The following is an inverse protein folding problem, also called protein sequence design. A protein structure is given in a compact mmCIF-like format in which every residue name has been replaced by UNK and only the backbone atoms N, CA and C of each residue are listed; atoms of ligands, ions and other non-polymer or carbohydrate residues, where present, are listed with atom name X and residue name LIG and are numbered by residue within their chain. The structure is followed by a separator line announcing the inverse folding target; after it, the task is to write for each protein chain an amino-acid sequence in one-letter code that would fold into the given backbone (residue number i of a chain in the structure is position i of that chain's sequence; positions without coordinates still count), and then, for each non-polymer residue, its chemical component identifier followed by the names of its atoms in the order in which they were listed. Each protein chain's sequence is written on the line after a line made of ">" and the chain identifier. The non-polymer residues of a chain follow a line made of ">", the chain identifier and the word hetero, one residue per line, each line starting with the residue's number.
data_IF_979614493182
#
_entry.id   IF_979614493182
#
_cell.length_a   1.000
_cell.length_b   1.000
_cell.length_c   1.000
_cell.angle_alpha   90.00
_cell.angle_beta   90.00
_cell.angle_gamma   90.00
#
_symmetry.space_group_name_H-M   'P 1'
#
loop_
_entity.id
_entity.type
_entity.pdbx_description
1 polymer ?
#
# COMPACT_ATOMS: atom_id res chain seq x y z
N UNK A 1 15.80 0.82 -1.05
CA UNK A 1 14.30 0.69 -1.79
C UNK A 1 14.65 -0.44 -2.21
N UNK A 2 13.95 -1.20 -2.35
CA UNK A 2 13.23 -2.59 -2.33
C UNK A 2 12.08 -2.45 -3.29
N UNK A 3 11.90 -2.92 -4.53
CA UNK A 3 10.86 -2.99 -5.63
C UNK A 3 10.13 -4.83 -6.02
N UNK A 4 9.18 -4.98 -5.69
CA UNK A 4 8.72 -6.01 -5.66
C UNK A 4 7.67 -6.22 -6.51
N UNK A 5 7.91 -7.00 -7.34
CA UNK A 5 7.01 -7.62 -8.42
C UNK A 5 7.12 -7.84 -9.37
N UNK A 6 6.36 -8.74 -10.38
CA UNK A 6 6.82 -9.35 -12.28
C UNK A 6 6.45 -8.60 -13.29
N UNK A 7 6.81 -8.66 -14.38
CA UNK A 7 6.73 -8.35 -16.06
C UNK A 7 5.94 -9.23 -16.84
N UNK A 8 4.99 -9.26 -17.15
CA UNK A 8 4.29 -9.92 -17.71
C UNK A 8 3.96 -9.92 -19.33
N UNK A 9 4.09 -8.62 -19.77
CA UNK A 9 3.66 -7.52 -20.96
C UNK A 9 5.29 -7.12 -21.44
N UNK A 10 5.33 -7.04 -22.74
CA UNK A 10 6.47 -6.56 -23.73
C UNK A 10 6.16 -4.72 -23.15
N UNK A 11 5.09 -4.32 -22.76
CA UNK A 11 4.91 -2.87 -22.03
C UNK A 11 5.84 -2.66 -20.82
N UNK A 12 5.36 -3.92 -19.99
CA UNK A 12 5.72 -3.81 -18.92
C UNK A 12 7.30 -3.84 -18.63
N UNK A 13 8.10 -4.68 -19.43
CA UNK A 13 8.78 -5.03 -19.73
C UNK A 13 10.10 -3.60 -20.32
N UNK A 14 9.40 -2.66 -20.96
CA UNK A 14 10.19 -1.71 -21.49
C UNK A 14 10.20 -0.73 -20.13
N UNK A 15 9.02 -0.36 -19.73
CA UNK A 15 9.29 -0.35 -17.81
C UNK A 15 10.06 -0.11 -16.95
N UNK A 16 9.77 -0.99 -17.20
CA UNK A 16 10.83 -1.91 -16.35
C UNK A 16 12.44 -1.66 -16.62
N UNK A 17 13.45 -2.14 -17.88
CA UNK A 17 14.18 -1.33 -18.33
C UNK A 17 14.68 0.25 -18.06
N UNK A 18 13.51 1.34 -18.22
CA UNK A 18 13.56 2.68 -18.10
C UNK A 18 13.74 2.63 -16.72
N UNK A 19 12.83 1.80 -15.50
CA UNK A 19 13.40 2.07 -14.22
C UNK A 19 15.09 1.61 -14.32
N UNK A 20 15.71 0.84 -14.69
CA UNK A 20 16.74 0.05 -14.62
C UNK A 20 18.05 1.14 -14.86
N UNK A 21 17.89 1.87 -16.28
CA UNK A 21 18.40 2.63 -17.17
C UNK A 21 18.03 4.04 -16.05
N UNK A 22 17.42 4.77 -15.49
CA UNK A 22 16.95 5.43 -14.35
C UNK A 22 18.10 5.52 -13.23
N UNK A 23 18.30 4.15 -12.93
CA UNK A 23 19.05 3.87 -11.57
C UNK A 23 20.41 3.64 -12.03
N UNK A 24 20.87 3.62 -12.78
CA UNK A 24 22.01 3.42 -13.30
C UNK A 24 22.53 4.88 -13.52
N UNK A 25 21.74 5.58 -14.33
CA UNK A 25 22.48 7.09 -14.87
C UNK A 25 22.43 8.00 -13.22
N UNK A 26 21.62 7.58 -12.22
CA UNK A 26 21.86 8.13 -10.91
C UNK A 26 22.86 8.30 -10.08
N UNK A 27 23.21 6.61 -10.59
CA UNK A 27 23.80 5.86 -9.37
C UNK A 27 23.38 5.37 -8.39
N UNK A 28 22.08 4.38 -8.42
CA UNK A 28 21.53 4.29 -7.27
C UNK A 28 21.80 2.60 -7.40
N UNK A 29 22.49 1.88 -7.68
CA UNK A 29 22.49 0.51 -7.54
C UNK A 29 22.93 -0.32 -6.48
N UNK A 30 23.44 0.46 -5.85
CA UNK A 30 23.64 -0.18 -4.22
C UNK A 30 22.32 0.85 -3.18
N UNK A 31 21.24 1.58 -3.75
CA UNK A 31 20.22 1.78 -2.89
C UNK A 31 18.98 1.04 -3.23
N UNK A 32 18.69 0.92 -4.66
CA UNK A 32 17.37 0.88 -5.36
C UNK A 32 17.41 -0.83 -5.85
N UNK A 33 16.35 -1.88 -5.27
CA UNK A 33 17.01 -3.24 -5.76
C UNK A 33 15.14 -3.77 -6.92
N UNK A 34 15.43 -4.11 -7.93
CA UNK A 34 14.36 -4.66 -8.19
C UNK A 34 14.37 -6.04 -7.94
N UNK A 35 13.50 -6.62 -6.96
CA UNK A 35 13.58 -7.77 -6.13
C UNK A 35 12.79 -9.06 -6.97
N UNK A 36 11.99 -8.70 -8.48
CA UNK A 36 11.32 -9.73 -8.98
C UNK A 36 9.88 -10.10 -8.07
N UNK A 37 9.96 -11.06 -8.64
CA UNK A 37 8.13 -12.08 -7.81
C UNK A 37 8.39 -12.66 -6.83
N UNK A 38 7.48 -12.74 -5.03
CA UNK A 38 7.75 -13.25 -4.33
C UNK A 38 6.48 -14.41 -4.23
N UNK A 39 6.50 -15.28 -3.75
CA UNK A 39 5.50 -15.77 -2.92
C UNK A 39 5.04 -15.63 -1.54
N UNK A 40 6.02 -15.14 -1.07
CA UNK A 40 6.13 -14.89 0.38
C UNK A 40 6.46 -13.64 0.85
N UNK A 41 5.79 -12.75 0.32
CA UNK A 41 5.58 -11.01 0.17
C UNK A 41 5.46 -10.95 1.83
N UNK A 42 4.58 -11.46 2.26
CA UNK A 42 4.00 -10.97 4.06
C UNK A 42 5.40 -11.00 4.64
N UNK A 43 6.22 -11.91 4.48
CA UNK A 43 7.41 -11.54 5.77
C UNK A 43 8.49 -10.75 4.75
N UNK A 44 8.19 -10.42 3.22
CA UNK A 44 9.26 -9.44 3.54
C UNK A 44 8.96 -8.11 3.30
N UNK A 45 7.50 -8.10 3.63
CA UNK A 45 6.61 -6.75 4.42
C UNK A 45 7.24 -6.39 5.67
N UNK A 46 7.01 -7.19 6.08
CA UNK A 46 7.09 -7.58 8.14
C UNK A 46 9.14 -7.34 8.20
N UNK A 47 9.95 -7.42 6.70
CA UNK A 47 11.16 -6.95 6.94
C UNK A 47 11.50 -5.76 6.94
N UNK A 48 10.49 -5.06 6.23
CA UNK A 48 10.63 -3.12 5.63
C UNK A 48 10.01 -2.18 6.97
N UNK A 49 10.15 -0.75 6.89
CA UNK A 49 10.04 -0.04 7.77
C UNK A 49 9.22 0.91 7.34
N UNK A 50 8.75 1.26 5.79
CA UNK A 50 7.76 2.24 5.44
C UNK A 50 7.41 1.34 3.78
N UNK A 51 5.87 1.65 3.35
CA UNK A 51 5.36 1.34 2.34
C UNK A 51 5.14 2.22 1.44
N UNK A 52 6.15 2.43 0.60
CA UNK A 52 5.92 3.56 -0.71
C UNK A 52 4.96 3.29 -1.76
N UNK A 53 3.97 4.24 -1.87
CA UNK A 53 2.91 3.71 -2.69
C UNK A 53 2.24 4.46 -3.98
N UNK A 54 3.11 4.56 -4.59
CA UNK A 54 3.05 5.84 -5.75
C UNK A 54 2.06 5.87 -6.67
N UNK A 55 0.85 5.39 -6.38
CA UNK A 55 -0.66 4.79 -7.22
C UNK A 55 -0.96 5.70 -7.78
N UNK A 56 -1.54 5.93 -8.89
CA UNK A 56 -2.39 7.44 -9.29
C UNK A 56 -3.98 6.59 -9.24
N UNK A 57 -4.28 5.36 -10.02
CA UNK A 57 -5.19 4.44 -10.01
C UNK A 57 -4.97 3.12 -9.52
N UNK A 58 -6.30 2.76 -8.43
CA UNK A 58 -6.27 1.55 -7.92
C UNK A 58 -7.84 1.33 -8.08
N UNK A 59 -8.13 -0.37 -7.81
CA UNK A 59 -9.68 -0.48 -7.78
C UNK A 59 -9.46 -1.18 -6.15
N UNK A 60 -8.89 -1.74 -5.43
CA UNK A 60 -8.75 -2.39 -4.28
C UNK A 60 -7.06 -2.33 -4.11
N UNK A 61 -6.12 -1.74 -3.42
CA UNK A 61 -5.26 -1.64 -3.37
C UNK A 61 -4.78 -3.04 -2.88
N UNK A 62 -4.77 -4.32 -2.56
CA UNK A 62 -4.46 -5.27 -1.71
C UNK A 62 -2.75 -5.23 -1.41
N UNK A 63 -2.00 -4.88 -2.07
CA UNK A 63 -0.55 -4.56 -1.76
C UNK A 63 -0.56 -3.67 -0.60
N UNK A 64 -1.08 -2.53 -0.40
CA UNK A 64 -1.32 -1.46 0.27
C UNK A 64 -1.98 -1.89 2.14
N UNK A 65 -2.89 -2.86 1.32
CA UNK A 65 -4.12 -3.63 3.02
C UNK A 65 -2.88 -4.43 3.53
N UNK A 66 -2.18 -5.15 2.64
CA UNK A 66 -0.92 -6.50 3.16
C UNK A 66 -0.19 -5.24 3.79
N UNK A 67 0.75 -4.76 3.73
CA UNK A 67 1.61 -3.80 4.07
C UNK A 67 1.26 -3.24 5.79
N UNK A 68 0.01 -2.62 5.27
CA UNK A 68 -0.50 -2.16 6.82
C UNK A 68 -1.05 -2.97 7.39
N UNK A 69 -1.59 -4.22 6.94
CA UNK A 69 -2.33 -5.27 7.82
C UNK A 69 -0.67 -5.17 9.09
N UNK A 70 0.35 -5.72 8.22
CA UNK A 70 1.71 -6.06 9.13
C UNK A 70 2.22 -5.18 10.06
N UNK A 71 1.59 -3.61 9.99
CA UNK A 71 1.96 -2.72 10.73
C UNK A 71 3.34 -2.17 9.97
N UNK A 72 3.19 -1.54 8.70
CA UNK A 72 3.92 -0.61 8.03
C UNK A 72 3.58 0.78 8.15
N UNK A 73 3.45 1.67 7.88
CA UNK A 73 3.33 3.28 8.17
C UNK A 73 3.66 3.55 6.37
N UNK A 74 2.42 3.81 5.61
CA UNK A 74 1.83 3.75 4.16
C UNK A 74 2.25 5.41 3.97
N UNK A 75 2.33 5.36 2.43
CA UNK A 75 2.42 6.83 1.97
C UNK A 75 1.91 6.70 0.33
N UNK A 76 1.30 7.40 0.28
CA UNK A 76 0.18 7.52 -1.24
C UNK A 76 -0.38 8.13 -1.37
N UNK A 77 -0.86 8.69 -2.92
CA UNK A 77 -1.06 10.14 -2.91
C UNK A 77 -2.97 10.76 -2.70
N UNK A 78 -3.16 11.46 -2.25
CA UNK A 78 -4.65 11.68 -2.24
C UNK A 78 -5.37 11.20 -3.15
N UNK A 79 -4.81 12.00 -4.87
CA UNK A 79 -6.02 12.35 -5.45
C UNK A 79 -6.51 10.31 -6.08
N UNK A 80 -5.65 9.41 -5.65
CA UNK A 80 -6.50 8.06 -5.71
C UNK A 80 -6.91 7.53 -4.70
N UNK A 81 -8.47 7.51 -4.98
CA UNK A 81 -9.34 7.11 -4.50
C UNK A 81 -9.45 5.90 -3.32
N UNK A 82 -9.12 4.60 -4.03
CA UNK A 82 -9.18 3.64 -2.78
C UNK A 82 -8.06 3.76 -2.31
N UNK A 83 -6.94 4.62 -2.55
CA UNK A 83 -5.81 5.09 -1.08
C UNK A 83 -6.47 5.70 -0.59
N UNK A 84 -6.91 7.06 -0.32
CA UNK A 84 -7.58 7.75 0.51
C UNK A 84 -8.67 7.16 1.48
N UNK A 85 -9.26 6.07 0.99
CA UNK A 85 -9.54 5.33 1.97
C UNK A 85 -9.15 4.57 3.00
N UNK A 86 -7.72 3.85 2.91
CA UNK A 86 -7.02 3.14 3.53
C UNK A 86 -6.34 3.51 4.02
N UNK A 87 -5.79 5.02 3.78
CA UNK A 87 -5.09 5.53 4.52
C UNK A 87 -5.53 6.72 5.06
N UNK A 88 -5.64 7.20 6.26
CA UNK A 88 -5.94 8.42 7.41
C UNK A 88 -4.64 9.28 7.28
N UNK A 89 -4.56 10.16 6.56
CA UNK A 89 -3.50 11.29 6.26
C UNK A 89 -3.39 11.71 8.17
N UNK A 90 -1.61 11.57 8.59
CA UNK A 90 -1.23 11.91 9.97
C UNK A 90 -1.46 10.78 10.81
N UNK A 91 -2.39 9.29 10.60
CA UNK A 91 -3.03 8.98 11.54
C UNK A 91 -2.47 7.78 11.29
N UNK A 92 -2.50 6.54 10.48
CA UNK A 92 -1.91 5.38 9.59
C UNK A 92 -0.85 5.32 8.87
N UNK A 93 -0.37 6.71 8.13
CA UNK A 93 0.04 6.89 7.21
C UNK A 93 0.28 8.45 6.65
N UNK A 94 0.56 8.76 5.56
CA UNK A 94 0.79 9.92 4.90
C UNK A 94 -0.20 9.99 3.48
N UNK A 95 -1.09 11.06 3.23
CA UNK A 95 -1.66 11.38 1.94
C UNK A 95 -0.88 12.36 1.58
N UNK A 96 -0.26 12.30 0.19
CA UNK A 96 0.68 13.30 -0.54
C UNK A 96 0.02 13.90 -1.68
N UNK A 97 -0.05 15.37 -1.62
CA UNK A 97 -0.38 15.90 -3.15
C UNK A 97 0.12 14.97 -4.06
N UNK A 98 -0.39 15.42 -5.66
CA UNK A 98 0.06 14.94 -6.87
C UNK A 98 1.55 15.53 -6.84
N UNK A 99 2.72 14.35 -7.23
CA UNK A 99 3.77 14.58 -7.84
C UNK A 99 5.09 14.14 -6.56
N UNK A 100 6.12 14.64 -7.47
CA UNK A 100 6.99 14.16 -6.67
C UNK A 100 7.22 14.77 -5.21
N UNK A 101 6.97 16.07 -5.04
CA UNK A 101 8.10 16.90 -3.90
C UNK A 101 7.47 16.12 -2.36
N UNK A 102 6.03 16.62 -2.27
CA UNK A 102 5.07 16.37 -1.27
C UNK A 102 5.40 14.78 -0.94
N UNK A 103 5.49 14.04 -1.55
CA UNK A 103 5.97 12.77 -1.71
C UNK A 103 7.43 12.73 -0.67
N UNK A 104 8.39 13.08 -1.47
CA UNK A 104 9.86 13.08 -1.26
C UNK A 104 9.71 13.63 -0.13
N UNK A 105 9.18 14.62 0.28
CA UNK A 105 9.38 15.35 1.78
C UNK A 105 8.93 14.40 2.81
N UNK A 106 7.54 13.83 2.28
CA UNK A 106 6.54 13.05 3.73
C UNK A 106 7.57 11.42 3.95
N UNK A 107 8.22 11.29 3.08
CA UNK A 107 9.03 10.28 2.94
C UNK A 107 10.03 9.90 3.36
N UNK A 108 10.87 11.40 3.49
CA UNK A 108 12.19 11.68 4.73
C UNK A 108 11.52 12.22 5.79
N UNK A 109 10.37 12.46 6.11
CA UNK A 109 10.00 12.29 7.73
C UNK A 109 9.72 10.32 8.10
N UNK A 110 9.30 10.06 7.44
CA UNK A 110 9.49 8.70 7.92
C UNK A 110 10.45 7.55 7.47
N UNK A 111 11.63 8.32 6.67
CA UNK A 111 12.95 7.42 6.96
C UNK A 111 13.60 7.95 8.09
N UNK A 112 13.50 9.14 8.74
CA UNK A 112 14.13 9.99 9.59
C UNK A 112 13.88 9.57 11.46
N UNK A 113 12.39 9.43 10.93
CA UNK A 113 11.25 9.37 12.49
C UNK A 113 10.99 7.82 12.92
N UNK A 114 11.89 7.09 13.75
CA UNK A 114 11.83 5.66 13.89
C UNK A 114 10.91 5.81 14.79
N UNK A 115 10.13 6.32 15.64
CA UNK A 115 8.91 6.79 16.86
C UNK A 115 7.53 6.75 15.91
N UNK A 116 7.80 7.76 14.96
CA UNK A 116 6.57 8.44 13.94
C UNK A 116 6.31 6.41 13.35
N UNK A 117 7.35 6.52 12.65
CA UNK A 117 6.72 4.93 11.99
C UNK A 117 6.25 4.28 13.07
N UNK A 118 6.81 3.82 13.79
CA UNK A 118 6.03 3.11 14.72
C UNK A 118 4.86 3.37 14.69
N UNK A 119 4.31 4.34 14.99
CA UNK A 119 3.39 5.24 15.86
C UNK A 119 2.03 4.51 14.82
N UNK A 120 2.70 5.57 13.64
CA UNK A 120 1.56 5.00 12.53
C UNK A 120 1.63 3.63 11.65
N UNK A 121 2.90 2.99 11.97
CA UNK A 121 2.31 1.45 11.85
C UNK A 121 1.70 0.69 12.48
N UNK A 122 1.62 1.32 13.48
CA UNK A 122 0.71 0.60 14.58
C UNK A 122 -1.02 0.90 14.69
N UNK A 123 -1.26 2.10 13.88
CA UNK A 123 -2.26 2.80 14.09
C UNK A 123 -2.91 2.04 12.39
N UNK A 124 -1.98 1.74 11.37
CA UNK A 124 -2.20 0.99 10.37
C UNK A 124 -2.77 -0.20 10.56
N UNK A 125 -1.77 -0.87 11.27
CA UNK A 125 -2.56 -2.52 11.56
C UNK A 125 -3.60 -2.23 12.11
N UNK A 126 -3.58 -1.60 13.26
CA UNK A 126 -5.09 -1.62 14.15
C UNK A 126 -6.51 -0.88 12.77
N UNK A 127 -6.26 -0.27 12.09
CA UNK A 127 -6.94 0.08 11.20
C UNK A 127 -7.40 -1.16 9.77
N UNK A 128 -6.05 -2.36 9.63
CA UNK A 128 -6.73 -3.03 9.07
C UNK A 128 -7.63 -4.28 9.72
N UNK A 129 -7.82 -3.88 10.72
CA UNK A 129 -8.76 -4.81 11.42
C UNK A 129 -10.11 -4.83 11.01
N UNK A 130 -10.68 -3.90 10.57
CA UNK A 130 -11.83 -3.60 9.99
C UNK A 130 -12.24 -4.42 8.72
N UNK A 131 -11.19 -5.22 8.55
CA UNK A 131 -11.28 -5.91 7.01
C UNK A 131 -11.18 -7.24 7.37
N UNK A 132 -11.03 -7.55 8.84
CA UNK A 132 -10.53 -9.09 9.27
C UNK A 132 -11.26 -10.08 8.36
N UNK A 133 -11.36 -11.09 8.04
CA UNK A 133 -12.32 -11.99 7.33
C UNK A 133 -13.53 -12.20 8.31
N UNK A 134 -13.77 -12.58 9.65
CA UNK A 134 -15.04 -12.71 10.25
C UNK A 134 -15.70 -11.65 10.18
N UNK A 135 -15.53 -10.55 10.28
CA UNK A 135 -16.39 -9.32 10.16
C UNK A 135 -16.65 -9.08 8.98
N UNK A 136 -16.21 -9.18 7.72
CA UNK A 136 -16.36 -9.04 6.31
C UNK A 136 -17.71 -10.33 6.16
N UNK A 137 -17.11 -11.55 6.86
CA UNK A 137 -18.58 -12.27 6.43
C UNK A 137 -19.85 -12.47 7.09
N UNK A 138 -19.35 -11.69 8.59
CA UNK A 138 -20.72 -10.88 9.17
C UNK A 138 -21.62 -9.98 8.43
N UNK A 139 -20.87 -9.19 8.02
CA UNK A 139 -21.28 -8.03 7.12
C UNK A 139 -21.97 -8.62 5.99
N UNK A 140 -21.61 -9.89 4.89
CA UNK A 140 -21.72 -10.36 4.27
C UNK A 140 -23.29 -11.23 3.94
N UNK A 141 -23.54 -11.98 5.47
CA UNK A 141 -24.18 -12.97 5.97
C UNK A 141 -25.36 -11.40 6.57
N UNK A 142 -25.45 -10.55 7.07
CA UNK A 142 -26.17 -9.67 7.46
C UNK A 142 -26.95 -8.91 6.33
N UNK A 143 -26.18 -8.63 5.25
CA UNK A 143 -26.55 -8.36 3.48
C UNK A 143 -27.76 -8.49 3.35
N UNK A 144 -27.17 -10.29 3.12
CA UNK A 144 -27.82 -11.42 2.58
C UNK A 144 -29.22 -11.91 3.31
N UNK A 145 -29.50 -11.78 4.40
CA UNK A 145 -30.62 -11.91 5.42
C UNK A 145 -31.85 -10.67 5.43
N UNK A 146 -31.22 -9.82 5.11
CA UNK A 146 -31.64 -8.43 4.93
C UNK A 146 -32.54 -8.72 3.26
N UNK A 147 -32.05 -9.03 2.22
CA UNK A 147 -32.38 -8.69 1.06
C UNK A 147 -33.80 -10.31 1.19
N UNK A 148 -33.07 -11.29 1.28
CA UNK A 148 -33.89 -12.29 1.76
C UNK A 148 -35.30 -11.77 2.87
N UNK A 149 -35.30 -11.06 3.19
CA UNK A 149 -36.20 -10.88 4.73
C UNK A 149 -37.40 -9.91 3.48
N UNK A 150 -36.27 -8.75 2.99
CA UNK A 150 -36.70 -7.65 2.05
C UNK A 150 -38.10 -8.72 0.52
N UNK A 151 -37.29 -9.84 -0.01
CA UNK A 151 -38.15 -10.40 -1.11
C UNK A 151 -38.65 -11.42 -0.76
N UNK A 152 -38.97 -11.39 0.77
CA UNK A 152 -40.42 -12.89 1.20
C UNK A 152 -41.61 -11.81 1.72
N UNK A 153 -41.22 -10.88 1.65
CA UNK A 153 -42.37 -9.84 2.28
C UNK A 153 -43.66 -9.14 0.98
N UNK A 154 -43.17 -10.14 0.00
CA UNK A 154 -43.99 -9.35 -1.12
C UNK A 154 -45.21 -10.69 -1.35
#
# INVERSE_FOLDING_TARGET
>A
LEIWGGTYTEKQNQYKNEIIDYIGENKLEEKVFLMGETKDIINKLMDGDIFAFPSKFEGMPLALMDAMSVGLPAIGYKSCASVNELIIDNFNGFLCDDGIDDFADKLKLLMSDADLRRKLGGNARESMKAFAPGKIWDEWEALINNVIRIGSGK
#
